data_IF_878096293592
#
_entry.id   IF_878096293592
#
_cell.length_a   1.000
_cell.length_b   1.000
_cell.length_c   1.000
_cell.angle_alpha   90.00
_cell.angle_beta   90.00
_cell.angle_gamma   90.00
#
_symmetry.space_group_name_H-M   'P 1'
#
loop_
_entity.id
_entity.type
_entity.pdbx_description
1 polymer ?
#
# COMPACT_ATOMS: atom_id res chain seq x y z
N UNK A 1 -6.51 42.35 -8.67
CA UNK A 1 -7.06 41.41 -9.75
C UNK A 1 -8.11 39.92 -8.89
N UNK A 2 -9.14 39.63 -8.93
CA UNK A 2 -10.32 39.23 -8.45
C UNK A 2 -9.84 37.77 -8.67
N UNK A 3 -9.59 37.27 -7.55
CA UNK A 3 -9.62 35.80 -7.19
C UNK A 3 -11.56 35.52 -7.34
N UNK A 4 -11.72 34.09 -8.64
CA UNK A 4 -13.07 34.20 -8.44
C UNK A 4 -12.90 32.50 -7.71
N UNK A 5 -14.21 32.48 -6.64
CA UNK A 5 -14.52 31.07 -6.04
C UNK A 5 -14.69 30.09 -7.10
N UNK A 6 -14.18 29.68 -7.55
CA UNK A 6 -14.49 28.26 -8.01
C UNK A 6 -15.35 27.16 -6.78
N UNK A 7 -16.64 27.18 -7.56
CA UNK A 7 -18.07 26.67 -7.15
C UNK A 7 -17.23 25.02 -6.97
N UNK A 8 -17.37 24.08 -5.93
CA UNK A 8 -16.49 22.64 -5.45
C UNK A 8 -17.94 22.54 -5.34
N UNK A 9 -17.74 21.63 -6.77
CA UNK A 9 -19.60 20.13 -6.82
C UNK A 9 -18.76 19.46 -5.42
N UNK A 10 -19.03 19.02 -4.70
CA UNK A 10 -18.97 18.01 -3.20
C UNK A 10 -18.78 16.75 -4.51
N UNK A 11 -17.44 15.92 -4.76
CA UNK A 11 -17.65 14.42 -5.09
C UNK A 11 -17.70 13.99 -4.00
N UNK A 12 -19.12 13.12 -4.30
CA UNK A 12 -19.44 11.83 -2.90
C UNK A 12 -18.25 10.93 -3.14
N UNK A 13 -17.08 11.07 -3.93
CA UNK A 13 -15.89 9.88 -3.80
C UNK A 13 -14.90 10.71 -3.15
N UNK A 14 -15.03 10.58 -1.56
CA UNK A 14 -13.43 10.48 -0.88
C UNK A 14 -13.22 11.80 -0.22
N UNK A 15 -14.22 12.44 1.08
CA UNK A 15 -14.04 13.78 1.50
C UNK A 15 -12.40 14.39 1.74
N UNK A 16 -11.93 12.72 2.31
CA UNK A 16 -10.20 13.24 2.69
C UNK A 16 -9.74 13.89 1.54
N UNK A 17 -9.59 12.68 0.65
CA UNK A 17 -8.68 13.44 -0.82
C UNK A 17 -9.32 14.99 -1.56
N UNK A 18 -10.10 15.07 -1.43
CA UNK A 18 -10.64 16.50 -1.94
C UNK A 18 -10.23 17.66 -1.31
N UNK A 19 -10.34 17.44 0.02
CA UNK A 19 -9.46 18.20 1.40
C UNK A 19 -8.28 18.33 1.10
N UNK A 20 -7.35 17.16 0.92
CA UNK A 20 -5.76 17.74 1.02
C UNK A 20 -5.40 17.97 -0.39
N UNK A 21 -6.21 17.68 -1.65
CA UNK A 21 -5.92 18.37 -2.90
C UNK A 21 -6.39 20.15 -2.69
N UNK A 22 -7.56 20.44 -1.83
CA UNK A 22 -7.33 21.96 -1.85
C UNK A 22 -6.73 22.79 -1.27
N UNK A 23 -5.97 21.81 0.21
CA UNK A 23 -5.15 22.60 1.24
C UNK A 23 -3.53 22.92 -0.21
N UNK A 24 -3.51 21.67 -0.50
CA UNK A 24 -1.53 22.03 -1.22
C UNK A 24 -1.99 22.99 -2.81
N UNK A 25 -3.23 23.45 -3.24
CA UNK A 25 -3.68 24.24 -4.42
C UNK A 25 -3.59 25.61 -3.26
N UNK A 26 -3.93 26.02 -2.30
CA UNK A 26 -4.13 27.20 -1.60
C UNK A 26 -3.54 27.63 -0.34
N UNK A 27 -2.24 26.59 -0.23
CA UNK A 27 -1.22 26.78 0.30
C UNK A 27 -0.01 27.62 0.06
N UNK A 28 0.32 28.81 0.47
CA UNK A 28 1.68 29.34 -0.06
C UNK A 28 2.56 28.74 1.06
N UNK A 29 2.49 28.15 2.43
CA UNK A 29 3.50 27.99 3.33
C UNK A 29 2.93 26.82 3.79
N UNK A 30 3.78 25.67 3.70
CA UNK A 30 2.97 24.05 4.36
C UNK A 30 3.12 24.10 6.00
N UNK A 31 3.77 25.57 6.46
CA UNK A 31 3.40 25.49 8.03
C UNK A 31 2.26 26.36 8.37
N UNK A 32 1.79 26.75 7.41
CA UNK A 32 0.72 28.00 7.82
C UNK A 32 -0.50 27.22 8.15
N UNK A 33 -0.64 27.91 9.71
CA UNK A 33 -1.81 27.39 10.43
C UNK A 33 -2.94 27.56 10.06
N UNK A 34 -3.05 29.29 9.56
CA UNK A 34 -4.43 29.78 8.86
C UNK A 34 -4.92 28.86 7.78
N UNK A 35 -4.38 28.32 6.84
CA UNK A 35 -4.92 27.47 5.84
C UNK A 35 -4.91 26.05 6.39
N UNK A 36 -4.06 25.90 7.78
CA UNK A 36 -5.09 24.56 8.10
C UNK A 36 -6.12 24.34 8.43
N UNK A 37 -6.52 25.73 9.53
CA UNK A 37 -7.34 25.89 9.78
C UNK A 37 -8.70 26.19 9.13
N UNK A 38 -8.36 26.79 8.04
CA UNK A 38 -10.20 27.48 7.45
C UNK A 38 -9.72 26.14 6.66
N UNK A 39 -8.92 24.99 5.99
CA UNK A 39 -9.20 23.93 5.45
C UNK A 39 -10.46 22.97 6.28
N UNK A 40 -10.08 22.92 7.42
CA UNK A 40 -10.58 21.94 8.57
C UNK A 40 -11.91 22.32 8.65
N UNK A 41 -12.67 24.11 8.89
CA UNK A 41 -13.40 23.82 8.92
C UNK A 41 -14.30 24.03 7.63
N UNK A 42 -13.77 24.48 6.31
CA UNK A 42 -14.54 24.11 5.34
C UNK A 42 -15.07 22.78 4.74
N UNK A 43 -14.03 21.89 4.94
CA UNK A 43 -14.34 20.35 4.88
C UNK A 43 -14.52 19.77 5.74
N UNK A 44 -14.98 20.53 6.70
CA UNK A 44 -15.64 19.71 8.44
C UNK A 44 -14.69 18.79 8.31
N UNK A 45 -12.95 18.14 8.55
CA UNK A 45 -12.48 17.34 8.77
C UNK A 45 -11.66 17.42 10.09
N UNK A 46 -11.26 16.57 11.02
CA UNK A 46 -10.86 16.83 11.92
C UNK A 46 -8.77 17.91 11.71
N UNK A 47 -8.48 18.55 12.38
CA UNK A 47 -6.95 18.97 12.44
C UNK A 47 -5.76 17.97 12.00
N UNK A 48 -6.03 17.17 13.08
CA UNK A 48 -5.06 15.97 13.25
C UNK A 48 -5.09 15.02 12.39
N UNK A 49 -6.34 14.44 11.52
CA UNK A 49 -6.30 14.33 10.46
C UNK A 49 -5.76 14.81 9.10
N UNK A 50 -6.16 15.96 8.64
CA UNK A 50 -5.57 16.63 7.98
C UNK A 50 -4.09 16.72 8.15
N UNK A 51 -3.29 17.32 9.51
CA UNK A 51 -1.98 17.52 9.63
C UNK A 51 -1.42 15.70 8.97
N UNK A 52 -1.81 14.63 9.65
CA UNK A 52 -1.18 12.94 9.36
C UNK A 52 -1.60 13.46 7.89
N UNK A 53 -2.98 13.56 7.05
CA UNK A 53 -2.57 13.10 5.46
C UNK A 53 -1.39 14.41 4.87
N UNK A 54 -1.58 15.26 5.13
CA UNK A 54 0.06 16.59 4.64
C UNK A 54 1.67 15.80 5.01
N UNK A 55 1.48 15.59 6.29
CA UNK A 55 2.87 14.87 6.33
C UNK A 55 3.10 13.81 5.44
N UNK A 56 2.24 12.72 5.31
CA UNK A 56 2.10 11.65 4.70
C UNK A 56 2.60 12.07 3.05
N UNK A 57 2.04 12.86 2.44
CA UNK A 57 1.76 13.60 0.92
C UNK A 57 3.34 14.24 1.28
N UNK A 58 3.92 15.09 2.41
CA UNK A 58 5.10 15.49 2.19
C UNK A 58 6.12 14.67 2.61
N UNK A 59 5.89 13.92 3.87
CA UNK A 59 7.30 12.78 3.32
C UNK A 59 7.27 12.41 2.20
N UNK A 60 8.54 12.13 1.35
CA UNK A 60 8.56 11.13 0.37
C UNK A 60 8.68 9.92 1.43
N UNK A 61 7.61 8.87 0.61
CA UNK A 61 8.07 7.38 1.01
C UNK A 61 9.50 7.37 0.31
N UNK A 62 10.61 7.42 1.32
CA UNK A 62 11.25 6.69 1.31
C UNK A 62 10.85 5.24 1.19
N UNK A 63 11.20 4.86 -0.05
CA UNK A 63 10.70 3.83 -0.35
C UNK A 63 10.73 2.51 0.21
N UNK A 64 10.08 2.33 1.26
CA UNK A 64 10.03 1.58 2.70
C UNK A 64 10.70 0.58 2.36
N UNK A 65 12.43 0.59 2.53
CA UNK A 65 13.08 0.37 1.81
C UNK A 65 12.72 -1.44 2.87
N UNK A 66 12.33 -2.40 2.15
CA UNK A 66 11.87 -3.43 2.30
C UNK A 66 12.86 -4.21 3.11
N UNK A 67 12.80 -3.88 4.30
CA UNK A 67 13.58 -4.62 6.16
C UNK A 67 14.61 -5.03 4.72
N UNK A 68 16.03 -4.79 4.56
CA UNK A 68 16.65 -5.13 3.47
C UNK A 68 17.52 -6.28 4.36
N UNK A 69 16.43 -7.71 3.94
CA UNK A 69 16.64 -8.93 4.65
C UNK A 69 16.42 -8.79 6.22
N UNK A 70 15.14 -8.97 6.03
CA UNK A 70 14.93 -9.83 7.56
C UNK A 70 15.87 -11.30 7.39
N UNK A 71 16.80 -11.60 8.39
CA UNK A 71 17.16 -12.58 8.41
C UNK A 71 15.96 -13.42 8.09
N UNK A 72 16.52 -14.75 6.79
CA UNK A 72 15.35 -15.26 6.94
C UNK A 72 15.02 -16.71 7.86
N UNK A 73 13.77 -16.56 8.38
CA UNK A 73 13.12 -17.21 9.68
C UNK A 73 13.74 -18.11 9.87
N UNK A 74 14.15 -19.13 8.53
CA UNK A 74 15.31 -20.61 8.48
C UNK A 74 16.38 -20.08 8.01
N UNK A 75 17.34 -20.76 8.42
CA UNK A 75 18.84 -21.04 8.10
C UNK A 75 18.40 -21.56 6.44
N UNK A 76 19.38 -21.52 5.41
CA UNK A 76 19.82 -21.96 4.43
C UNK A 76 19.00 -23.30 4.20
N UNK A 77 19.90 -24.68 4.94
CA UNK A 77 19.51 -25.52 5.40
C UNK A 77 18.31 -26.20 5.55
N UNK A 78 17.39 -25.30 6.54
CA UNK A 78 16.18 -25.69 7.12
C UNK A 78 15.24 -25.04 5.78
N UNK A 79 15.62 -23.87 4.83
CA UNK A 79 14.74 -23.89 3.66
C UNK A 79 14.91 -25.32 2.73
N UNK A 80 16.18 -25.66 2.70
CA UNK A 80 16.29 -26.97 1.74
C UNK A 80 15.36 -27.94 2.11
N UNK A 81 15.59 -28.11 3.81
CA UNK A 81 14.18 -29.60 4.30
C UNK A 81 13.20 -29.15 3.98
N UNK A 82 12.87 -28.34 4.23
CA UNK A 82 11.54 -27.76 4.27
C UNK A 82 11.15 -28.14 2.73
N UNK A 83 11.62 -27.23 1.76
CA UNK A 83 11.40 -27.85 0.07
C UNK A 83 11.31 -29.05 0.01
N UNK A 84 12.42 -29.78 0.26
CA UNK A 84 12.68 -31.65 -0.38
C UNK A 84 11.15 -32.25 0.78
N UNK A 85 10.65 -31.40 1.56
CA UNK A 85 9.53 -32.23 2.40
C UNK A 85 8.35 -31.88 1.81
N UNK A 86 8.42 -30.81 0.75
CA UNK A 86 6.79 -30.28 0.47
C UNK A 86 7.29 -30.74 -1.03
N UNK A 87 8.09 -31.03 -1.77
CA UNK A 87 8.43 -31.75 -2.78
C UNK A 87 7.78 -33.05 -2.73
N UNK A 88 8.24 -33.70 -1.73
CA UNK A 88 7.89 -35.02 -1.28
C UNK A 88 6.20 -35.32 -1.03
N UNK A 89 5.76 -34.16 0.13
CA UNK A 89 4.43 -33.92 0.20
C UNK A 89 3.29 -33.96 -1.27
N UNK A 90 3.92 -32.72 -2.26
CA UNK A 90 2.91 -32.45 -3.27
C UNK A 90 3.34 -33.45 -4.40
N UNK A 91 4.54 -34.16 -4.54
CA UNK A 91 4.47 -35.39 -5.95
C UNK A 91 4.58 -37.04 -5.01
N UNK A 92 4.53 -36.84 -4.05
CA UNK A 92 4.64 -38.50 -3.68
C UNK A 92 2.97 -38.93 -3.82
N UNK A 93 2.62 -39.39 -4.85
CA UNK A 93 1.48 -39.79 -5.12
C UNK A 93 0.33 -38.89 -5.09
N UNK A 94 -0.25 -37.92 -4.13
CA UNK A 94 -1.44 -37.19 -3.99
C UNK A 94 -1.90 -36.07 -4.57
N UNK A 95 -2.66 -36.49 -5.39
CA UNK A 95 -3.47 -35.55 -6.54
C UNK A 95 -3.87 -34.41 -5.72
N UNK A 96 -4.63 -34.15 -4.82
CA UNK A 96 -4.82 -33.42 -4.30
C UNK A 96 -4.05 -32.43 -3.83
N UNK A 97 -2.94 -32.72 -3.26
CA UNK A 97 -1.43 -32.00 -2.86
C UNK A 97 -1.10 -31.39 -4.11
N UNK A 98 -1.18 -32.01 -5.11
CA UNK A 98 -0.27 -31.63 -6.70
C UNK A 98 -1.33 -30.49 -6.71
N UNK A 99 -2.75 -30.58 -7.24
CA UNK A 99 -3.36 -29.77 -7.51
C UNK A 99 -3.69 -28.40 -6.40
N UNK A 100 -3.48 -28.41 -5.74
CA UNK A 100 -3.85 -27.39 -4.10
C UNK A 100 -2.41 -26.34 -5.13
N UNK A 101 -1.28 -27.16 -5.02
CA UNK A 101 0.26 -26.59 -5.35
C UNK A 101 0.20 -25.84 -6.46
N UNK A 102 -0.14 -26.17 -7.17
CA UNK A 102 -0.25 -25.85 -8.78
C UNK A 102 -1.59 -24.82 -8.88
N UNK A 103 -2.70 -24.96 -8.36
CA UNK A 103 -3.50 -23.43 -8.11
C UNK A 103 -2.75 -22.58 -7.34
N UNK A 104 -2.03 -22.76 -6.22
CA UNK A 104 -1.56 -21.87 -5.16
C UNK A 104 -0.28 -21.01 -6.91
N UNK A 105 0.60 -21.66 -7.24
CA UNK A 105 1.58 -21.16 -7.87
C UNK A 105 1.01 -20.59 -9.16
N UNK A 106 -0.69 -20.95 -10.01
CA UNK A 106 -1.09 -20.18 -10.97
C UNK A 106 -1.59 -18.64 -10.42
N UNK A 107 -2.19 -18.71 -9.01
CA UNK A 107 -2.64 -17.22 -8.17
C UNK A 107 -1.34 -16.89 -8.02
N UNK A 108 -0.55 -17.06 -8.05
CA UNK A 108 0.91 -16.36 -7.61
C UNK A 108 1.78 -15.72 -8.80
N UNK A 109 1.73 -16.58 -10.34
CA UNK A 109 2.27 -16.29 -10.93
C UNK A 109 1.49 -16.01 -12.46
N UNK A 110 0.64 -16.39 -12.46
CA UNK A 110 -0.63 -15.96 -13.96
C UNK A 110 -0.39 -17.30 -14.74
N UNK A 111 0.58 -18.36 -14.42
CA UNK A 111 0.87 -19.32 -15.75
C UNK A 111 0.16 -20.58 -14.96
N UNK A 112 0.02 -21.65 -15.94
CA UNK A 112 -0.23 -23.05 -15.51
C UNK A 112 0.84 -23.73 -15.51
N UNK A 113 2.21 -23.56 -15.50
CA UNK A 113 3.64 -24.17 -15.58
C UNK A 113 3.20 -24.84 -14.92
N UNK A 114 3.98 -25.96 -14.51
CA UNK A 114 4.50 -26.45 -13.10
C UNK A 114 5.76 -25.39 -12.37
N UNK A 115 4.76 -25.06 -11.04
CA UNK A 115 6.27 -23.74 -10.89
C UNK A 115 7.63 -24.98 -10.51
N UNK A 116 8.47 -23.99 -10.99
CA UNK A 116 10.06 -24.86 -10.55
C UNK A 116 10.18 -25.01 -9.21
N UNK A 117 9.99 -25.46 -8.32
CA UNK A 117 10.86 -25.78 -6.98
C UNK A 117 12.59 -25.96 -7.46
N UNK A 118 13.37 -24.37 -7.37
CA UNK A 118 14.85 -24.85 -7.81
C UNK A 118 15.08 -24.32 -6.56
#
# INVERSE_FOLDING_TARGET
MARTCSVITKSDANPLKDTIEWYFNNQDDPNDQATITTTTHIFKVKINTLCTAIQRRLTPVKELKQPMRQSPFLKPHQVEALLSHIKTQAYNGNLLNKAMFLKAATYLYGDNTKPSLQ
#
